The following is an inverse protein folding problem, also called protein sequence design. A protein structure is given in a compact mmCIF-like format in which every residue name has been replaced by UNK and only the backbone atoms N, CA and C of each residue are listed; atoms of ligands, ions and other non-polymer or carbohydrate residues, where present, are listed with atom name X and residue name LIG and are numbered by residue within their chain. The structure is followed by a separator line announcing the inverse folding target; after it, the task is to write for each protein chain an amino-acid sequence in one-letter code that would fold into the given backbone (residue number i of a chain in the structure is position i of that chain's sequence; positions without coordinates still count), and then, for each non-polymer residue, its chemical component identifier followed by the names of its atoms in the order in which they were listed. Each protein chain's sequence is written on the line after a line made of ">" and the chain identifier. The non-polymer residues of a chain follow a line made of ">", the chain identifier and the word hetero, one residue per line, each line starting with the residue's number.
data_IF_601767941472
#
_entry.id   IF_601767941472
#
_cell.length_a   1.000
_cell.length_b   1.000
_cell.length_c   1.000
_cell.angle_alpha   90.00
_cell.angle_beta   90.00
_cell.angle_gamma   90.00
#
_symmetry.space_group_name_H-M   'P 1'
#
loop_
_entity.id
_entity.type
_entity.pdbx_description
1 polymer ?
#
# COMPACT_ATOMS: atom_id res chain seq x y z
N UNK A 1 14.30 -44.93 1.06
CA UNK A 1 14.80 -44.15 0.34
C UNK A 1 13.35 -43.49 -0.22
N UNK A 2 12.52 -44.35 -1.22
CA UNK A 2 11.05 -43.96 -1.36
C UNK A 2 10.35 -42.84 -0.52
N UNK A 3 10.52 -43.42 0.51
CA UNK A 3 9.36 -42.63 1.39
C UNK A 3 10.36 -41.24 1.75
N UNK A 4 11.42 -41.38 2.09
CA UNK A 4 11.92 -40.44 2.55
C UNK A 4 11.93 -39.03 1.55
N UNK A 5 12.19 -39.88 0.40
CA UNK A 5 12.00 -38.28 -0.53
C UNK A 5 10.41 -38.02 -0.84
N UNK A 6 9.34 -39.22 -0.44
CA UNK A 6 8.45 -38.07 -0.31
C UNK A 6 8.05 -37.52 0.87
N UNK A 7 8.41 -37.60 2.26
CA UNK A 7 8.46 -36.95 3.21
C UNK A 7 9.41 -35.34 2.92
N UNK A 8 10.30 -35.70 1.87
CA UNK A 8 11.50 -34.11 1.67
C UNK A 8 10.29 -33.55 1.07
N UNK A 9 9.65 -34.28 0.20
CA UNK A 9 9.35 -33.57 -0.93
C UNK A 9 7.77 -32.56 -0.39
N UNK A 10 7.65 -33.07 0.68
CA UNK A 10 5.98 -32.55 1.90
C UNK A 10 6.43 -31.82 2.12
N UNK A 11 8.19 -31.74 2.86
CA UNK A 11 8.28 -30.03 3.81
C UNK A 11 8.63 -29.28 2.62
N UNK A 12 9.34 -29.65 1.36
CA UNK A 12 9.41 -28.81 0.84
C UNK A 12 8.41 -28.14 0.14
N UNK A 13 6.88 -28.67 -0.53
CA UNK A 13 5.93 -28.46 -0.85
C UNK A 13 5.41 -27.29 0.24
N UNK A 14 4.93 -27.90 1.40
CA UNK A 14 4.46 -27.29 2.28
C UNK A 14 5.54 -25.87 2.29
N UNK A 15 6.62 -25.82 2.49
CA UNK A 15 6.69 -24.78 2.89
C UNK A 15 7.03 -23.49 1.48
N UNK A 16 7.14 -23.97 0.67
CA UNK A 16 6.46 -23.43 -0.76
C UNK A 16 5.33 -22.84 -0.65
N UNK A 17 4.06 -23.70 -0.68
CA UNK A 17 2.98 -23.07 -0.21
C UNK A 17 2.78 -21.96 1.09
N UNK A 18 3.27 -22.12 2.01
CA UNK A 18 3.17 -21.57 3.04
C UNK A 18 3.51 -20.03 2.97
N UNK A 19 4.64 -19.91 1.95
CA UNK A 19 5.28 -18.52 1.25
C UNK A 19 4.33 -18.30 0.53
N UNK A 20 3.40 -18.69 -0.88
CA UNK A 20 2.62 -18.30 -1.40
C UNK A 20 1.65 -17.58 -0.70
N UNK A 21 0.93 -18.52 -0.29
CA UNK A 21 -0.36 -17.77 0.81
C UNK A 21 0.45 -17.10 1.78
N UNK A 22 1.22 -16.53 2.62
CA UNK A 22 1.74 -15.26 2.86
C UNK A 22 2.27 -14.15 1.78
N UNK A 23 2.57 -14.38 1.26
CA UNK A 23 3.04 -13.41 -0.04
C UNK A 23 1.44 -13.04 -1.00
N UNK A 24 0.02 -13.97 -1.47
CA UNK A 24 -0.80 -13.66 -1.88
C UNK A 24 -2.24 -13.59 -1.10
N UNK A 25 -1.71 -13.11 -0.09
CA UNK A 25 -3.14 -13.32 1.31
C UNK A 25 -4.40 -12.91 0.61
N UNK A 26 -4.68 -11.89 -0.43
CA UNK A 26 -5.92 -11.41 -1.14
C UNK A 26 -6.61 -12.47 -1.98
N UNK A 27 -5.62 -13.39 -2.78
CA UNK A 27 -6.32 -14.45 -3.17
C UNK A 27 -5.60 -15.41 -3.22
N UNK A 28 -5.27 -16.02 -2.10
CA UNK A 28 -4.00 -17.26 -2.07
C UNK A 28 -4.63 -18.64 -3.04
N UNK A 29 -6.01 -18.85 -3.07
CA UNK A 29 -5.79 -19.89 -4.01
C UNK A 29 -5.77 -19.86 -5.54
N UNK A 30 -6.19 -18.47 -5.88
CA UNK A 30 -6.04 -17.60 -7.01
C UNK A 30 -4.38 -18.44 -7.51
N UNK A 31 -3.56 -17.83 -6.56
CA UNK A 31 -1.86 -17.51 -6.68
C UNK A 31 -1.59 -18.97 -6.50
N UNK A 32 -1.87 -19.73 -5.91
CA UNK A 32 -1.61 -21.31 -5.65
C UNK A 32 -1.88 -22.05 -7.24
N UNK A 33 -3.23 -21.93 -7.51
CA UNK A 33 -3.57 -22.57 -9.03
C UNK A 33 -2.79 -22.01 -10.29
N UNK A 34 -2.47 -20.74 -10.12
CA UNK A 34 -1.68 -19.91 -10.87
C UNK A 34 -0.79 -20.82 -11.44
N UNK A 35 -0.28 -21.05 -13.00
CA UNK A 35 0.74 -21.41 -13.91
C UNK A 35 2.65 -21.09 -12.90
N UNK A 36 2.41 -20.30 -12.16
CA UNK A 36 3.48 -19.68 -11.81
C UNK A 36 3.72 -19.64 -10.34
N UNK A 37 2.40 -19.80 -9.54
CA UNK A 37 2.46 -20.83 -8.13
C UNK A 37 2.96 -21.95 -8.16
N UNK A 38 2.16 -23.02 -8.94
CA UNK A 38 2.64 -24.65 -9.34
C UNK A 38 4.12 -24.88 -9.46
N UNK A 39 4.68 -23.93 -10.63
CA UNK A 39 6.12 -24.28 -10.51
C UNK A 39 6.95 -23.22 -9.68
N UNK A 40 6.27 -22.41 -8.83
CA UNK A 40 7.19 -22.18 -7.47
C UNK A 40 6.95 -23.50 -6.61
N UNK A 41 6.27 -24.21 -6.44
CA UNK A 41 5.79 -25.46 -5.22
C UNK A 41 6.57 -26.43 -6.08
N UNK A 42 6.38 -26.17 -6.84
CA UNK A 42 6.88 -27.41 -7.54
C UNK A 42 8.96 -27.11 -7.62
N UNK A 43 9.28 -26.27 -7.81
CA UNK A 43 10.83 -26.06 -7.29
C UNK A 43 11.20 -26.10 -6.01
N UNK A 44 9.98 -25.85 -4.90
CA UNK A 44 10.60 -25.86 -3.52
C UNK A 44 10.81 -27.28 -3.04
N UNK A 45 9.79 -28.40 -3.92
CA UNK A 45 9.49 -29.59 -3.69
C UNK A 45 10.78 -30.71 -4.18
N UNK A 46 10.99 -30.12 -5.37
CA UNK A 46 11.80 -30.53 -6.27
C UNK A 46 13.50 -30.57 -5.60
N UNK A 47 13.73 -29.12 -5.38
CA UNK A 47 14.77 -28.39 -4.52
C UNK A 47 15.23 -29.84 -3.06
N UNK A 48 13.96 -29.78 -2.74
CA UNK A 48 14.42 -30.57 -0.92
C UNK A 48 14.30 -32.45 -1.77
N UNK A 49 14.05 -33.06 -2.27
CA UNK A 49 14.54 -34.21 -3.10
C UNK A 49 15.75 -33.91 -3.62
N UNK A 50 16.17 -33.10 -4.39
CA UNK A 50 17.44 -32.69 -4.69
C UNK A 50 18.90 -33.52 -3.51
N UNK A 51 17.74 -32.20 -2.58
CA UNK A 51 18.89 -31.91 -1.10
C UNK A 51 18.91 -33.42 -0.95
N UNK A 52 18.04 -34.12 -0.62
CA UNK A 52 18.48 -35.10 0.31
C UNK A 52 18.61 -36.16 -0.13
N UNK A 53 18.76 -36.41 -1.39
CA UNK A 53 19.70 -37.39 -2.43
C UNK A 53 21.35 -36.61 -2.40
N UNK A 54 21.67 -35.61 -2.49
CA UNK A 54 23.26 -34.82 -2.27
C UNK A 54 23.74 -35.62 -0.74
N UNK A 55 22.64 -35.29 0.34
CA UNK A 55 22.81 -35.26 1.51
C UNK A 55 22.91 -37.09 1.64
N UNK A 56 22.25 -37.95 1.53
CA UNK A 56 22.40 -39.15 1.96
C UNK A 56 23.47 -39.98 0.94
N UNK A 57 23.59 -39.24 -0.60
CA UNK A 57 24.71 -39.72 -0.88
C UNK A 57 26.46 -39.31 -0.94
N UNK A 58 26.60 -38.34 0.47
CA UNK A 58 27.45 -37.79 0.63
C UNK A 58 28.09 -38.35 1.89
N UNK A 59 26.78 -39.09 2.04
CA UNK A 59 27.30 -40.02 3.70
C UNK A 59 27.39 -39.33 5.08
N UNK A 60 26.40 -37.85 5.00
CA UNK A 60 26.27 -36.80 5.30
C UNK A 60 25.57 -37.25 6.81
N UNK A 61 25.76 -37.23 8.26
CA UNK A 61 25.82 -37.99 9.50
C UNK A 61 24.58 -37.03 10.24
N UNK A 62 25.40 -35.18 10.00
CA UNK A 62 24.88 -34.26 10.82
C UNK A 62 25.00 -34.21 12.09
N UNK A 63 26.48 -34.77 12.72
CA UNK A 63 27.27 -35.29 14.28
C UNK A 63 26.80 -36.26 14.50
N UNK A 64 25.41 -37.09 13.70
CA UNK A 64 25.22 -38.22 15.01
C UNK A 64 26.17 -39.78 14.66
N UNK A 65 26.33 -40.10 15.87
CA UNK A 65 27.10 -41.37 16.14
C UNK A 65 26.93 -42.42 15.16
N UNK A 66 28.25 -43.35 14.72
CA UNK A 66 27.70 -44.28 13.97
C UNK A 66 26.87 -45.75 14.44
N UNK A 67 26.93 -46.04 15.94
CA UNK A 67 25.90 -46.64 16.70
C UNK A 67 23.80 -46.20 16.59
N UNK A 68 24.00 -44.95 16.18
CA UNK A 68 22.37 -44.50 16.33
C UNK A 68 21.70 -45.15 15.40
N UNK A 69 20.48 -45.77 15.65
CA UNK A 69 19.63 -46.34 14.95
C UNK A 69 19.24 -45.45 13.57
N UNK A 70 19.37 -46.31 12.35
CA UNK A 70 19.12 -45.63 11.06
C UNK A 70 17.71 -44.82 11.01
N UNK A 71 16.81 -45.45 11.38
CA UNK A 71 15.71 -44.12 11.62
C UNK A 71 16.11 -42.90 12.02
N UNK A 72 16.69 -43.04 13.24
CA UNK A 72 16.94 -41.33 13.67
C UNK A 72 17.95 -40.36 12.40
N UNK A 73 18.77 -41.46 12.08
CA UNK A 73 19.56 -40.43 10.99
C UNK A 73 18.87 -39.87 9.44
N UNK A 74 17.51 -41.08 9.17
CA UNK A 74 16.71 -40.82 8.27
C UNK A 74 15.87 -39.01 8.18
N UNK A 75 15.14 -39.90 9.74
CA UNK A 75 14.88 -38.21 10.08
C UNK A 75 15.23 -37.16 10.06
N UNK A 76 16.78 -36.81 10.23
CA UNK A 76 17.31 -35.81 10.65
C UNK A 76 17.98 -35.35 9.15
N UNK A 77 18.06 -36.32 8.27
CA UNK A 77 18.51 -35.91 6.83
C UNK A 77 16.95 -35.43 5.80
N UNK A 78 16.25 -35.81 6.33
CA UNK A 78 14.98 -35.37 5.63
C UNK A 78 14.21 -33.81 5.98
N UNK A 79 14.44 -33.96 7.42
CA UNK A 79 14.78 -32.55 8.17
C UNK A 79 15.26 -31.23 7.54
N UNK A 80 16.94 -32.31 7.29
CA UNK A 80 17.85 -31.13 7.06
C UNK A 80 18.05 -30.80 5.31
N UNK A 81 17.32 -31.65 4.56
CA UNK A 81 16.56 -31.73 3.87
C UNK A 81 15.68 -30.74 2.80
N UNK A 82 14.73 -31.09 3.21
CA UNK A 82 13.30 -30.09 3.31
C UNK A 82 13.75 -28.51 4.44
N UNK A 83 14.25 -28.45 4.61
CA UNK A 83 14.40 -26.80 5.06
C UNK A 83 15.38 -26.47 4.89
N UNK A 84 16.71 -26.93 4.71
CA UNK A 84 18.12 -26.48 3.94
C UNK A 84 17.58 -25.87 2.70
N UNK A 85 16.91 -26.89 1.91
CA UNK A 85 16.65 -26.72 -0.13
C UNK A 85 16.03 -24.95 0.12
N UNK A 86 15.49 -25.19 1.34
CA UNK A 86 14.19 -24.10 1.06
C UNK A 86 15.43 -22.60 1.75
N UNK A 87 16.30 -23.18 2.90
CA UNK A 87 16.58 -21.70 3.06
C UNK A 87 18.29 -21.35 1.88
N UNK A 88 18.62 -22.39 1.05
CA UNK A 88 19.36 -22.60 -0.23
C UNK A 88 18.85 -21.50 -1.01
N UNK A 89 17.72 -21.77 -1.34
CA UNK A 89 16.57 -21.17 -2.42
C UNK A 89 16.24 -19.50 -1.93
N UNK A 90 16.75 -19.22 -1.07
CA UNK A 90 16.53 -18.20 -0.18
C UNK A 90 18.01 -17.27 -0.26
N UNK A 91 18.94 -17.83 -0.57
CA UNK A 91 20.48 -16.97 -0.45
C UNK A 91 20.50 -16.25 -1.64
N UNK A 92 20.99 -15.35 -1.83
CA UNK A 92 21.43 -14.52 -2.99
C UNK A 92 23.20 -14.19 -2.96
N UNK A 93 24.15 -14.46 -3.87
CA UNK A 93 25.02 -14.51 -4.02
C UNK A 93 25.61 -13.49 -4.31
N UNK A 94 25.26 -11.65 -3.97
CA UNK A 94 26.27 -10.87 -4.79
C UNK A 94 27.62 -10.45 -4.40
N UNK A 95 28.58 -10.66 -5.11
CA UNK A 95 29.59 -9.62 -5.14
C UNK A 95 29.48 -8.77 -4.86
N UNK A 96 30.20 -7.95 -3.78
CA UNK A 96 29.69 -6.20 -3.70
C UNK A 96 30.32 -5.17 -4.38
N UNK A 97 30.51 -5.82 -5.96
CA UNK A 97 31.26 -4.81 -6.51
C UNK A 97 30.35 -4.25 -8.01
N UNK A 98 29.29 -5.14 -8.48
CA UNK A 98 28.46 -4.80 -9.69
C UNK A 98 27.42 -4.45 -9.07
N UNK A 99 26.68 -3.54 -9.80
CA UNK A 99 25.14 -2.68 -9.82
C UNK A 99 24.65 -3.56 -10.51
N UNK A 100 24.88 -5.06 -10.50
CA UNK A 100 23.92 -6.36 -11.15
C UNK A 100 23.40 -6.95 -10.38
N UNK A 101 21.83 -7.36 -10.21
CA UNK A 101 20.81 -7.94 -9.67
C UNK A 101 21.26 -9.13 -9.07
N UNK A 102 21.31 -9.44 -7.91
CA UNK A 102 21.83 -10.71 -7.38
C UNK A 102 21.93 -11.85 -8.23
N UNK A 103 23.12 -12.29 -8.13
CA UNK A 103 22.95 -13.62 -8.72
C UNK A 103 22.94 -14.59 -7.68
N UNK A 104 21.69 -15.50 -7.91
CA UNK A 104 21.53 -16.69 -6.88
C UNK A 104 20.23 -17.04 -7.15
N UNK A 105 20.44 -18.39 -6.54
CA UNK A 105 18.68 -19.60 -6.36
C UNK A 105 17.56 -18.34 -6.10
N UNK A 106 17.60 -17.18 -5.13
CA UNK A 106 16.50 -16.03 -5.33
C UNK A 106 16.22 -15.94 -6.48
N UNK A 107 17.44 -15.63 -7.27
CA UNK A 107 16.94 -14.61 -8.34
C UNK A 107 16.08 -15.45 -9.54
N UNK A 108 15.98 -16.50 -9.27
CA UNK A 108 15.18 -17.74 -9.72
C UNK A 108 13.73 -18.29 -9.47
N UNK A 109 13.80 -17.98 -8.56
CA UNK A 109 12.21 -17.90 -7.36
C UNK A 109 11.57 -16.44 -7.53
N UNK A 110 12.62 -15.39 -7.73
CA UNK A 110 11.88 -14.10 -7.81
C UNK A 110 11.46 -13.82 -9.80
N UNK A 111 11.98 -14.69 -10.23
CA UNK A 111 12.10 -14.90 -11.63
C UNK A 111 10.83 -15.73 -11.99
N UNK A 112 10.03 -16.61 -11.29
CA UNK A 112 8.86 -17.39 -11.44
C UNK A 112 7.72 -16.63 -10.29
N UNK A 113 8.07 -15.89 -9.51
CA UNK A 113 7.13 -14.90 -8.75
C UNK A 113 6.36 -13.89 -9.60
N UNK A 114 7.33 -13.45 -10.06
CA UNK A 114 7.08 -12.44 -11.11
C UNK A 114 5.80 -13.04 -12.40
N UNK A 115 5.69 -14.14 -12.95
CA UNK A 115 4.88 -14.73 -13.87
C UNK A 115 3.80 -15.07 -13.30
N UNK A 116 3.47 -15.66 -11.63
CA UNK A 116 2.39 -15.91 -11.12
C UNK A 116 1.90 -14.56 -11.05
N UNK A 117 2.97 -13.10 -10.70
CA UNK A 117 2.40 -11.48 -10.81
C UNK A 117 1.23 -11.40 -11.83
N UNK A 118 1.94 -11.74 -12.76
CA UNK A 118 1.40 -10.94 -14.18
C UNK A 118 0.21 -11.73 -14.65
N UNK A 119 0.09 -13.27 -14.59
CA UNK A 119 -1.11 -14.07 -14.79
C UNK A 119 -1.71 -13.40 -13.48
N UNK A 120 -1.79 -13.12 -12.34
CA UNK A 120 -2.86 -12.60 -11.14
C UNK A 120 -3.39 -11.30 -11.68
N UNK A 121 -2.68 -10.83 -12.07
CA UNK A 121 -2.33 -9.13 -12.74
C UNK A 121 -3.71 -9.27 -14.00
N UNK A 122 -3.41 -10.19 -15.29
CA UNK A 122 -4.27 -10.22 -15.87
C UNK A 122 -5.71 -10.74 -16.05
N UNK A 123 -5.48 -11.77 -15.11
CA UNK A 123 -6.91 -12.30 -14.09
C UNK A 123 -7.46 -11.19 -13.53
N UNK A 124 -6.98 -9.95 -13.07
CA UNK A 124 -7.44 -8.62 -12.48
C UNK A 124 -8.25 -8.00 -12.97
N UNK A 125 -7.02 -7.64 -14.38
CA UNK A 125 -7.68 -6.82 -15.54
C UNK A 125 -8.81 -7.38 -16.14
N UNK A 126 -9.33 -8.77 -16.31
CA UNK A 126 -10.12 -8.74 -16.79
C UNK A 126 -11.16 -9.43 -16.17
N UNK A 127 -11.12 -8.93 -14.78
CA UNK A 127 -12.27 -8.87 -13.67
C UNK A 127 -12.65 -8.16 -13.79
N UNK A 128 -11.97 -6.71 -14.08
CA UNK A 128 -12.17 -5.43 -13.63
C UNK A 128 -13.54 -4.98 -14.85
N UNK A 129 -13.16 -5.30 -15.91
CA UNK A 129 -13.50 -4.61 -17.08
C UNK A 129 -15.21 -6.10 -17.55
N UNK A 130 -14.74 -7.33 -16.78
CA UNK A 130 -16.34 -7.99 -17.14
C UNK A 130 -17.77 -7.27 -15.57
N UNK A 131 -17.28 -6.80 -14.80
CA UNK A 131 -18.08 -6.22 -13.59
C UNK A 131 -18.68 -4.97 -13.96
N UNK A 132 -19.81 -5.38 -13.82
CA UNK A 132 -20.93 -3.55 -14.08
C UNK A 132 -21.02 -3.47 -12.71
N UNK A 133 -20.20 -3.11 -11.90
CA UNK A 133 -20.06 -2.97 -10.50
C UNK A 133 -20.81 -1.01 -10.76
N UNK A 134 -20.37 -0.47 -11.60
CA UNK A 134 -21.13 1.06 -11.61
C UNK A 134 -21.97 1.07 -12.28
N UNK A 135 -23.04 0.20 -11.97
CA UNK A 135 -24.30 -0.17 -13.19
C UNK A 135 -25.62 1.13 -12.51
N UNK A 136 -26.38 1.99 -13.43
CA UNK A 136 -27.10 2.76 -12.57
C UNK A 136 -26.23 3.96 -12.28
N UNK A 137 -25.25 4.28 -12.38
CA UNK A 137 -24.51 5.57 -12.61
C UNK A 137 -23.80 6.36 -13.69
N UNK A 138 -24.00 7.60 -13.42
CA UNK A 138 -23.41 8.13 -14.78
C UNK A 138 -22.32 8.73 -14.53
N UNK A 139 -21.27 8.86 -15.14
CA UNK A 139 -19.78 9.56 -15.40
C UNK A 139 -20.24 11.01 -14.88
N UNK A 140 -21.25 11.71 -16.02
CA UNK A 140 -21.42 13.10 -15.93
C UNK A 140 -22.11 13.84 -14.56
N UNK A 141 -22.74 12.59 -13.81
CA UNK A 141 -23.35 12.97 -12.60
C UNK A 141 -22.87 12.60 -11.28
N UNK A 142 -22.24 11.71 -11.85
CA UNK A 142 -22.18 11.20 -10.42
C UNK A 142 -20.77 10.47 -10.17
N UNK A 143 -19.40 10.68 -10.77
CA UNK A 143 -18.02 11.03 -10.95
C UNK A 143 -17.25 11.56 -9.70
N UNK A 144 -17.77 12.67 -9.34
CA UNK A 144 -17.47 13.36 -8.06
C UNK A 144 -17.76 12.96 -6.93
N UNK A 145 -18.85 12.68 -6.26
CA UNK A 145 -19.49 12.26 -5.65
C UNK A 145 -19.34 11.13 -5.09
N UNK A 146 -18.95 10.12 -5.84
CA UNK A 146 -18.27 8.74 -6.01
C UNK A 146 -16.76 8.70 -5.42
N UNK A 147 -15.88 9.53 -6.08
CA UNK A 147 -14.46 10.01 -5.50
C UNK A 147 -14.54 10.27 -4.51
N UNK A 148 -15.46 11.51 -3.67
CA UNK A 148 -15.60 11.56 -2.36
C UNK A 148 -15.56 10.58 -1.42
N UNK A 149 -16.72 9.87 -1.71
CA UNK A 149 -16.97 8.55 -1.16
C UNK A 149 -15.83 7.80 -0.71
N UNK A 150 -14.83 7.74 -1.71
CA UNK A 150 -13.85 6.63 -1.86
C UNK A 150 -12.54 7.62 -1.15
N UNK A 151 -11.87 8.95 -1.68
CA UNK A 151 -11.48 9.45 -0.63
C UNK A 151 -11.42 9.41 0.98
N UNK A 152 -12.68 8.82 1.00
CA UNK A 152 -13.06 8.98 3.14
C UNK A 152 -12.66 7.85 3.36
N UNK A 153 -13.06 7.21 2.12
CA UNK A 153 -12.81 5.31 2.69
C UNK A 153 -10.80 5.56 2.95
N UNK A 154 -10.22 6.18 2.39
CA UNK A 154 -8.45 6.17 2.70
C UNK A 154 -8.87 6.74 4.09
N UNK A 155 -6.91 6.03 4.61
CA UNK A 155 -6.84 6.43 6.06
C UNK A 155 -5.65 7.52 5.66
N UNK A 156 -5.31 7.74 4.50
CA UNK A 156 -4.14 8.36 4.15
C UNK A 156 -4.50 8.26 2.61
N UNK A 157 -4.90 9.86 2.64
CA UNK A 157 -4.90 10.61 0.82
C UNK A 157 -3.76 11.62 1.03
N UNK A 158 -3.18 11.40 -0.14
CA UNK A 158 -2.72 12.86 -0.17
C UNK A 158 -2.68 13.61 -1.47
N UNK A 159 -1.94 14.57 -1.78
CA UNK A 159 -2.42 15.77 -2.51
C UNK A 159 -2.33 15.84 -4.09
N UNK A 160 -1.56 14.68 -4.64
CA UNK A 160 -0.69 14.09 -5.30
C UNK A 160 -1.85 12.95 -6.49
N UNK A 161 -2.64 11.95 -5.71
CA UNK A 161 -3.52 11.56 -5.71
C UNK A 161 -4.67 11.86 -6.13
N UNK A 162 -5.51 13.36 -5.33
CA UNK A 162 -6.26 14.31 -5.43
C UNK A 162 -6.40 14.89 -6.85
N UNK A 163 -4.71 15.33 -7.36
CA UNK A 163 -4.39 16.07 -8.50
C UNK A 163 -4.79 15.12 -9.64
N UNK A 164 -4.49 13.56 -9.13
CA UNK A 164 -4.36 12.75 -10.75
C UNK A 164 -5.61 12.18 -10.88
N UNK A 165 -6.62 12.34 -9.32
CA UNK A 165 -7.96 12.14 -9.98
C UNK A 165 -8.71 13.22 -10.74
N UNK A 166 -8.12 14.64 -9.84
CA UNK A 166 -9.10 15.89 -10.67
C UNK A 166 -8.86 15.64 -12.26
N UNK A 167 -7.61 15.48 -12.66
CA UNK A 167 -6.96 15.54 -13.68
C UNK A 167 -6.93 14.16 -14.78
N UNK A 168 -7.45 13.54 -14.28
CA UNK A 168 -8.33 12.60 -15.10
C UNK A 168 -9.78 12.94 -14.87
N UNK A 169 -10.65 13.02 -14.03
CA UNK A 169 -11.95 13.52 -14.45
C UNK A 169 -12.18 14.82 -15.14
N UNK A 170 -11.20 16.01 -15.58
CA UNK A 170 -11.37 16.96 -16.41
C UNK A 170 -11.26 15.95 -17.74
N UNK A 171 -9.71 15.21 -18.12
CA UNK A 171 -9.52 14.69 -18.96
C UNK A 171 -10.57 13.85 -19.82
N UNK A 172 -11.49 13.10 -19.01
CA UNK A 172 -12.78 11.81 -19.33
C UNK A 172 -13.76 13.20 -19.57
N UNK A 173 -13.84 13.70 -19.22
CA UNK A 173 -15.00 15.25 -19.51
C UNK A 173 -14.93 15.68 -20.19
N UNK A 174 -13.69 16.01 -20.95
CA UNK A 174 -13.48 16.27 -22.66
C UNK A 174 -13.19 15.07 -23.78
N UNK A 175 -13.24 14.27 -22.88
CA UNK A 175 -13.18 12.82 -24.36
C UNK A 175 -14.68 12.87 -24.84
N UNK A 176 -15.16 13.57 -26.17
CA UNK A 176 -16.45 13.13 -26.78
C UNK A 176 -16.31 12.07 -27.73
N UNK A 177 -15.25 11.45 -27.49
CA UNK A 177 -15.53 9.67 -28.56
C UNK A 177 -15.60 8.97 -28.20
N UNK A 178 -16.01 9.07 -25.97
CA UNK A 178 -16.03 8.30 -25.43
C UNK A 178 -17.71 7.84 -24.67
N UNK A 179 -17.98 6.98 -24.56
CA UNK A 179 -19.65 6.85 -24.00
C UNK A 179 -19.52 7.37 -21.99
N UNK A 180 -20.60 7.68 -21.90
CA UNK A 180 -20.53 8.32 -20.28
C UNK A 180 -20.19 7.36 -19.62
N UNK A 181 -20.94 5.97 -20.26
CA UNK A 181 -20.33 4.56 -19.65
C UNK A 181 -18.90 4.12 -20.03
N UNK A 182 -18.13 4.40 -21.10
CA UNK A 182 -16.78 4.27 -21.40
C UNK A 182 -16.21 4.86 -20.28
N UNK A 183 -16.55 6.29 -20.03
CA UNK A 183 -15.66 7.67 -18.78
C UNK A 183 -16.21 6.72 -17.55
N UNK A 184 -17.16 6.13 -17.15
CA UNK A 184 -17.26 6.19 -15.94
C UNK A 184 -16.82 4.47 -15.63
N UNK A 185 -16.39 3.83 -16.48
CA UNK A 185 -15.57 2.70 -16.56
C UNK A 185 -14.13 2.52 -16.07
N UNK A 186 -13.49 3.73 -17.08
CA UNK A 186 -11.92 4.50 -16.78
C UNK A 186 -11.69 4.90 -15.26
N UNK A 187 -13.25 5.76 -15.14
CA UNK A 187 -12.96 6.31 -13.31
C UNK A 187 -13.05 5.10 -12.80
N UNK A 188 -14.26 4.27 -12.60
CA UNK A 188 -14.07 3.10 -12.18
C UNK A 188 -12.78 2.26 -12.01
N UNK A 189 -12.14 2.21 -12.85
CA UNK A 189 -10.76 1.32 -13.19
C UNK A 189 -9.73 2.38 -11.77
N UNK A 190 -9.84 3.26 -11.92
CA UNK A 190 -8.53 4.48 -11.09
C UNK A 190 -9.44 4.19 -9.48
N UNK A 191 -10.95 4.69 -9.34
CA UNK A 191 -11.01 4.26 -7.85
C UNK A 191 -10.33 3.18 -7.65
N UNK A 192 -11.19 2.14 -8.26
CA UNK A 192 -10.57 0.63 -7.42
C UNK A 192 -8.67 0.45 -7.58
N UNK A 193 -8.47 1.20 -8.35
CA UNK A 193 -6.72 1.13 -7.97
C UNK A 193 -6.32 1.75 -6.24
N UNK A 194 -6.94 2.81 -6.56
CA UNK A 194 -7.72 3.32 -5.00
C UNK A 194 -7.74 2.49 -3.54
N UNK A 195 -8.80 2.69 -3.99
CA UNK A 195 -9.64 2.10 -2.34
C UNK A 195 -9.98 0.11 -2.64
N UNK A 196 -9.68 -0.16 -3.90
CA UNK A 196 -9.83 -1.46 -4.42
C UNK A 196 -11.41 -1.92 -4.20
N UNK A 197 -11.38 -2.75 -4.62
CA UNK A 197 -12.94 -3.43 -5.57
C UNK A 197 -13.93 -3.60 -4.32
N UNK A 198 -13.86 -3.76 -3.51
CA UNK A 198 -14.90 -3.99 -2.41
C UNK A 198 -15.34 -2.73 -2.00
N UNK A 199 -14.51 -1.77 -2.16
CA UNK A 199 -14.83 -0.18 -1.08
C UNK A 199 -15.71 0.21 -2.23
N UNK A 200 -15.32 0.39 -3.59
CA UNK A 200 -15.73 0.62 -4.48
C UNK A 200 -17.03 0.78 -4.69
N UNK A 201 -17.09 -1.29 -5.01
CA UNK A 201 -18.69 -1.67 -4.30
C UNK A 201 -19.39 -0.51 -3.68
N UNK A 202 -19.30 -1.18 -2.52
CA UNK A 202 -20.09 -0.26 -1.46
C UNK A 202 -20.56 1.30 -1.54
N UNK A 203 -19.71 2.29 -1.96
CA UNK A 203 -19.42 3.43 -2.61
C UNK A 203 -20.33 3.38 -3.41
N UNK A 204 -20.31 3.06 -4.47
CA UNK A 204 -21.17 2.73 -5.59
C UNK A 204 -23.05 2.45 -5.66
N UNK A 205 -22.95 1.32 -4.42
CA UNK A 205 -24.22 1.28 -3.49
C UNK A 205 -24.39 2.01 -3.02
N UNK A 206 -24.29 2.77 -2.10
CA UNK A 206 -24.36 3.89 -1.28
C UNK A 206 -24.45 5.17 -2.21
N UNK A 207 -24.03 5.35 -3.41
CA UNK A 207 -24.63 6.66 -4.12
C UNK A 207 -25.67 6.29 -5.13
N UNK A 208 -26.23 5.26 -5.29
CA UNK A 208 -27.52 4.69 -6.14
C UNK A 208 -28.61 4.83 -5.01
N UNK A 209 -28.36 4.01 -3.60
CA UNK A 209 -29.53 4.37 -2.92
C UNK A 209 -29.86 5.67 -2.19
N UNK A 210 -29.46 6.79 -2.76
CA UNK A 210 -29.41 7.85 -2.35
C UNK A 210 -30.92 8.42 -2.48
N UNK A 211 -31.87 9.05 -2.22
CA UNK A 211 -32.44 9.66 -2.97
C UNK A 211 -31.96 10.93 -3.24
N UNK A 212 -32.52 11.14 -4.83
CA UNK A 212 -32.26 12.21 -5.23
C UNK A 212 -32.66 13.35 -4.85
N UNK A 213 -31.81 14.56 -4.42
CA UNK A 213 -32.12 16.04 -4.11
C UNK A 213 -33.00 16.30 -5.40
N UNK A 214 -34.23 16.76 -4.87
CA UNK A 214 -35.14 17.90 -6.16
C UNK A 214 -34.44 18.90 -6.26
N UNK A 215 -34.53 19.64 -7.57
CA UNK A 215 -34.00 20.84 -7.62
C UNK A 215 -34.56 22.02 -6.49
N UNK A 216 -33.46 22.47 -5.40
CA UNK A 216 -33.86 23.17 -4.59
C UNK A 216 -34.90 24.59 -5.01
N UNK A 217 -36.10 24.79 -5.42
CA UNK A 217 -36.47 26.19 -5.71
C UNK A 217 -36.02 26.87 -5.06
N UNK A 218 -35.06 27.67 -6.10
CA UNK A 218 -34.37 29.25 -5.83
C UNK A 218 -35.88 30.04 -4.35
N UNK A 219 -35.98 30.57 -3.84
CA UNK A 219 -36.79 31.18 -3.39
C UNK A 219 -36.91 32.57 -4.22
N UNK A 220 -38.23 33.00 -4.33
CA UNK A 220 -38.15 33.71 -5.79
C UNK A 220 -38.05 34.97 -4.49
N UNK A 221 -36.57 35.64 -5.46
CA UNK A 221 -36.70 36.84 -4.29
C UNK A 221 -38.02 38.10 -4.59
N UNK A 222 -38.70 38.54 -3.33
CA UNK A 222 -39.49 39.36 -3.72
C UNK A 222 -39.14 41.33 -3.71
N UNK A 223 -39.86 41.45 -4.44
CA UNK A 223 -39.03 43.02 -4.92
C UNK A 223 -39.01 43.65 -3.31
N UNK A 224 -37.76 44.01 -2.99
CA UNK A 224 -37.49 44.91 -2.25
C UNK A 224 -37.81 46.45 -2.20
N UNK A 225 -38.91 46.85 -1.08
CA UNK A 225 -38.94 47.72 -0.98
C UNK A 225 -38.33 48.93 -0.78
N UNK A 226 -38.39 50.15 -1.39
CA UNK A 226 -37.36 51.28 -1.35
C UNK A 226 -37.07 51.62 0.17
N UNK A 227 -36.59 52.13 0.34
CA UNK A 227 -36.49 52.58 2.13
C UNK A 227 -36.73 54.50 1.65
N UNK A 228 -37.80 54.80 2.44
CA UNK A 228 -38.14 56.19 2.60
C UNK A 228 -37.04 57.04 3.08
N UNK A 229 -36.94 58.58 2.65
CA UNK A 229 -35.44 59.54 4.03
C UNK A 229 -36.35 59.81 4.98
N UNK A 230 -35.20 59.59 6.01
CA UNK A 230 -35.44 59.63 7.35
C UNK A 230 -35.33 61.40 7.59
N UNK A 231 -36.67 61.67 8.53
CA UNK A 231 -36.43 63.11 9.36
C UNK A 231 -35.09 63.54 10.13
N UNK A 232 -34.74 64.80 10.01
CA UNK A 232 -33.47 65.11 10.94
C UNK A 232 -33.23 65.12 12.62
N UNK A 233 -32.22 64.94 12.91
CA UNK A 233 -31.70 64.80 14.43
C UNK A 233 -32.17 65.85 14.88
N UNK A 234 -32.53 65.65 16.55
CA UNK A 234 -32.52 66.40 17.95
C UNK A 234 -31.79 65.91 18.54
N UNK A 235 -30.95 66.49 18.63
CA UNK A 235 -30.11 66.78 19.97
C UNK A 235 -30.13 66.23 21.30
N UNK A 236 -28.79 65.79 22.29
CA UNK A 236 -28.96 66.00 23.33
C UNK A 236 -27.09 65.42 23.90
N UNK A 237 -26.71 66.27 24.82
CA UNK A 237 -25.62 66.84 25.21
C UNK A 237 -24.75 65.63 26.08
N UNK A 238 -23.45 65.63 26.68
CA UNK A 238 -22.40 65.16 26.85
C UNK A 238 -22.67 64.61 28.30
N UNK A 239 -21.46 63.60 28.85
CA UNK A 239 -21.38 62.63 30.27
C UNK A 239 -21.13 63.78 31.73
N UNK A 240 -20.91 63.12 32.58
CA UNK A 240 -20.06 63.82 33.76
C UNK A 240 -19.37 62.40 33.91
N UNK A 241 -17.90 62.71 34.64
CA UNK A 241 -16.80 61.49 34.72
C UNK A 241 -16.59 61.13 36.33
N UNK A 242 -15.93 60.48 36.79
CA UNK A 242 -14.87 60.53 37.85
C UNK A 242 -15.13 58.79 38.87
N UNK A 243 -13.99 58.23 39.22
CA UNK A 243 -12.37 58.40 39.47
C UNK A 243 -11.87 57.51 40.57
N UNK A 244 -10.98 56.76 40.11
CA UNK A 244 -10.33 55.85 40.71
C UNK A 244 -9.61 55.06 41.86
N UNK A 245 -9.53 53.86 42.46
CA UNK A 245 -8.73 53.49 43.64
C UNK A 245 -8.12 51.97 43.54
N UNK A 246 -6.82 51.35 43.28
CA UNK A 246 -5.71 51.03 43.61
C UNK A 246 -6.45 49.48 44.47
N UNK A 247 -4.53 48.88 44.83
CA UNK A 247 -4.73 47.39 44.31
C UNK A 247 -4.15 46.69 45.59
N UNK A 248 -3.77 45.19 45.21
CA UNK A 248 -3.02 44.43 46.27
C UNK A 248 -3.32 43.68 47.68
N UNK A 249 -2.85 41.80 47.99
CA UNK A 249 -1.85 41.73 47.45
C UNK A 249 -2.13 39.63 47.41
N UNK A 250 -1.54 38.96 46.49
CA UNK A 250 -1.93 37.76 46.93
C UNK A 250 -0.95 36.86 48.36
N UNK A 251 -0.97 35.85 48.54
CA UNK A 251 0.15 34.75 48.69
C UNK A 251 -0.08 33.29 48.37
N UNK A 252 1.08 32.34 48.53
CA UNK A 252 2.73 32.40 48.70
C UNK A 252 2.87 30.96 48.26
N UNK A 253 4.56 30.78 47.55
CA UNK A 253 4.48 29.27 46.77
C UNK A 253 5.58 28.84 48.08
N UNK A 254 5.52 27.43 48.30
CA UNK A 254 7.03 26.61 48.67
C UNK A 254 7.53 26.13 47.36
N UNK A 255 8.59 26.08 46.89
CA UNK A 255 9.98 25.72 46.89
C UNK A 255 10.84 24.72 47.62
N UNK A 256 10.94 23.25 47.33
CA UNK A 256 11.85 23.27 46.17
C UNK A 256 11.76 21.82 45.69
N UNK A 257 12.53 20.77 45.05
CA UNK A 257 14.13 20.73 44.97
C UNK A 257 14.52 20.12 43.70
N UNK A 258 15.23 21.01 42.70
CA UNK A 258 16.00 19.71 41.08
C UNK A 258 17.16 19.27 42.17
N UNK A 259 18.25 18.67 41.65
CA UNK A 259 18.51 18.81 39.99
C UNK A 259 19.06 17.06 39.80
N UNK A 260 19.29 17.40 38.25
CA UNK A 260 20.26 16.12 37.37
C UNK A 260 20.46 16.49 35.80
N UNK A 261 20.77 17.52 35.21
CA UNK A 261 22.21 17.59 34.73
C UNK A 261 22.29 17.10 33.17
N UNK A 262 22.13 17.81 32.35
CA UNK A 262 23.13 18.37 31.31
C UNK A 262 23.67 17.26 31.06
N UNK A 263 24.05 17.23 29.43
CA UNK A 263 24.19 18.81 28.04
C UNK A 263 24.33 18.60 26.60
N UNK A 264 23.98 19.47 25.82
CA UNK A 264 24.36 18.62 24.46
C UNK A 264 25.68 19.17 24.65
N UNK A 265 26.54 19.29 23.35
CA UNK A 265 26.64 20.53 22.77
C UNK A 265 26.94 19.97 21.21
N UNK A 266 26.86 20.81 20.27
CA UNK A 266 27.35 22.47 19.60
C UNK A 266 28.44 21.71 18.74
N UNK A 267 28.29 22.25 17.64
CA UNK A 267 29.44 23.18 16.54
C UNK A 267 30.36 22.31 15.62
N UNK A 268 30.42 22.37 14.43
CA UNK A 268 31.55 22.83 13.74
C UNK A 268 30.74 23.39 12.24
N UNK A 269 31.48 24.65 11.98
CA UNK A 269 31.75 25.38 10.68
C UNK A 269 32.98 24.54 9.77
N UNK A 270 33.12 24.46 8.31
CA UNK A 270 33.68 25.24 7.26
C UNK A 270 33.20 24.48 5.86
N UNK A 271 33.01 25.43 5.09
CA UNK A 271 33.40 25.82 3.66
C UNK A 271 33.85 24.62 2.59
N UNK A 272 32.90 24.92 1.87
CA UNK A 272 33.37 26.40 0.76
C UNK A 272 33.57 25.30 -0.75
N UNK A 273 33.26 25.10 -1.63
CA UNK A 273 34.00 24.81 -3.04
C UNK A 273 32.37 24.78 -4.41
N UNK A 274 32.93 25.55 -4.98
CA UNK A 274 31.75 26.05 -6.20
C UNK A 274 32.56 25.73 -7.75
N UNK A 275 32.63 24.63 -8.23
CA UNK A 275 32.89 24.20 -9.70
C UNK A 275 33.25 23.16 -10.24
N UNK A 276 32.67 22.67 -11.26
CA UNK A 276 32.55 23.42 -12.60
C UNK A 276 31.75 21.69 -13.46
N UNK A 277 31.30 22.57 -14.32
CA UNK A 277 30.77 21.56 -15.82
C UNK A 277 32.00 21.41 -16.96
N UNK A 278 32.03 20.14 -17.12
CA UNK A 278 32.72 19.76 -18.78
C UNK A 278 31.53 18.15 -18.76
N UNK A 279 30.99 18.38 -20.07
CA UNK A 279 31.20 18.35 -21.42
C UNK A 279 32.22 17.38 -22.20
N UNK A 280 31.47 16.32 -22.75
CA UNK A 280 32.05 16.29 -24.07
C UNK A 280 33.69 16.32 -24.51
N UNK A 281 34.62 15.00 -24.85
CA UNK A 281 34.82 14.27 -26.47
C UNK A 281 35.58 13.60 -26.06
N UNK A 282 35.66 12.48 -26.79
CA UNK A 282 36.94 11.41 -27.81
C UNK A 282 38.03 10.81 -27.51
N UNK A 283 37.91 9.83 -27.21
CA UNK A 283 38.74 8.63 -27.79
C UNK A 283 38.76 7.50 -27.96
#
# INVERSE_FOLDING_TARGET
>A
MIIEMLLAALIGGAIGVAELLARYRDKPVAALASPGGLLFVFINTGASVLALIAVTAAGWRFGLPPTMPQASLVVVRVLAAGIGSAALLRMAFTPAQSGAVGAGPVALLNGVLRLADGELERKRALSRLSRNDLSGLSFERDHAALAELCCHLMREFDLAEAERLGGLAADLGHRDDLTDADKLDCWGLELTRLVGERALLQAARRLRDRPRAEPREEPREEPREEPRPAAPAAERLPAPAEKPAEPVPGPRRPLGSAPGSVSGPKTSRLAGGRSERRSFSDA
#
